data_IF_175190212455
#
_entry.id   IF_175190212455
#
_cell.length_a   1.000
_cell.length_b   1.000
_cell.length_c   1.000
_cell.angle_alpha   90.00
_cell.angle_beta   90.00
_cell.angle_gamma   90.00
#
_symmetry.space_group_name_H-M   'P 1'
#
loop_
_entity.id
_entity.type
_entity.pdbx_description
1 polymer ?
#
# COMPACT_ATOMS: atom_id res chain seq x y z
N UNK A 1 42.82 37.31 -20.71
CA UNK A 1 41.80 37.99 -20.53
C UNK A 1 40.38 37.22 -20.19
N UNK A 2 40.42 35.68 -20.62
CA UNK A 2 39.73 35.52 -20.99
C UNK A 2 39.04 34.62 -19.65
N UNK A 3 39.86 34.25 -18.62
CA UNK A 3 39.63 33.31 -17.29
C UNK A 3 39.26 34.39 -16.33
N UNK A 4 39.14 35.76 -16.28
CA UNK A 4 38.67 36.82 -15.41
C UNK A 4 37.51 36.97 -15.24
N UNK A 5 37.04 36.60 -16.66
CA UNK A 5 35.56 36.65 -16.78
C UNK A 5 34.42 35.38 -16.52
N UNK A 6 35.46 34.31 -16.71
CA UNK A 6 34.92 32.67 -16.57
C UNK A 6 34.77 32.62 -14.96
N UNK A 7 35.63 33.24 -14.03
CA UNK A 7 35.55 33.13 -12.77
C UNK A 7 34.47 33.99 -11.84
N UNK A 8 34.45 35.42 -12.82
CA UNK A 8 33.44 36.11 -12.31
C UNK A 8 31.68 35.39 -12.51
N UNK A 9 31.74 34.73 -13.65
CA UNK A 9 30.57 34.40 -14.02
C UNK A 9 30.48 33.07 -13.12
N UNK A 10 31.33 32.27 -12.86
CA UNK A 10 31.06 30.93 -12.18
C UNK A 10 30.68 31.72 -10.69
N UNK A 11 31.62 32.67 -10.03
CA UNK A 11 31.28 33.24 -8.89
C UNK A 11 30.03 34.06 -8.48
N UNK A 12 29.08 34.39 -9.30
CA UNK A 12 27.77 35.19 -9.74
C UNK A 12 27.17 33.46 -9.66
N UNK A 13 27.15 32.53 -10.40
CA UNK A 13 26.58 31.11 -10.46
C UNK A 13 26.47 30.66 -8.89
N UNK A 14 27.30 30.40 -8.16
CA UNK A 14 27.85 30.16 -7.21
C UNK A 14 27.11 30.97 -5.42
N UNK A 15 27.08 32.28 -6.03
CA UNK A 15 25.84 33.12 -5.45
C UNK A 15 24.72 33.10 -5.27
N UNK A 16 24.17 32.74 -6.64
CA UNK A 16 22.68 32.45 -6.97
C UNK A 16 22.33 30.85 -6.03
N UNK A 17 23.17 30.86 -6.38
CA UNK A 17 23.50 28.96 -6.21
C UNK A 17 22.79 28.82 -4.10
N UNK A 18 23.51 29.49 -3.95
CA UNK A 18 23.78 29.77 -1.85
C UNK A 18 22.46 30.76 -1.79
N UNK A 19 21.95 31.75 -2.48
CA UNK A 19 20.52 32.77 -2.17
C UNK A 19 19.43 31.73 -2.22
N UNK A 20 19.26 31.06 -3.41
CA UNK A 20 18.40 29.38 -3.09
C UNK A 20 18.62 28.77 -2.89
N UNK A 21 19.63 28.23 -2.33
CA UNK A 21 19.68 27.38 -0.96
C UNK A 21 19.17 27.99 0.48
N UNK A 22 19.08 29.37 0.68
CA UNK A 22 18.79 30.16 2.01
C UNK A 22 17.38 30.37 1.70
N UNK A 23 16.64 30.57 0.49
CA UNK A 23 15.53 31.01 0.34
C UNK A 23 14.46 29.98 1.35
N UNK A 24 14.29 30.23 2.63
CA UNK A 24 13.06 29.68 3.37
C UNK A 24 12.09 28.17 2.36
N UNK A 25 11.45 29.31 1.83
CA UNK A 25 10.32 28.53 0.26
C UNK A 25 11.47 27.77 -0.38
N UNK A 26 12.58 28.09 -0.69
CA UNK A 26 12.91 27.14 -1.70
C UNK A 26 13.43 26.03 -1.02
N UNK A 27 14.15 26.08 0.72
CA UNK A 27 14.45 24.75 1.26
C UNK A 27 13.12 24.18 2.23
N UNK A 28 11.98 24.81 2.23
CA UNK A 28 10.33 23.79 2.43
C UNK A 28 10.11 23.09 1.17
N UNK A 29 10.08 24.05 0.04
CA UNK A 29 10.01 23.00 -1.79
C UNK A 29 11.26 21.79 -1.43
N UNK A 30 11.72 21.92 -1.37
CA UNK A 30 13.03 20.86 -2.02
C UNK A 30 12.89 20.31 -0.24
N UNK A 31 12.20 20.26 0.84
CA UNK A 31 11.76 19.73 2.21
C UNK A 31 10.47 18.37 1.65
N UNK A 32 9.84 19.25 0.61
CA UNK A 32 8.24 18.55 0.23
C UNK A 32 8.86 17.49 -0.95
N UNK A 33 10.37 18.14 -1.64
CA UNK A 33 10.84 16.79 -2.44
C UNK A 33 10.97 15.82 -1.65
N UNK A 34 11.74 15.87 -0.28
CA UNK A 34 11.81 15.00 -0.08
C UNK A 34 10.83 13.73 0.54
N UNK A 35 10.41 12.48 -0.25
CA UNK A 35 9.34 11.60 -0.27
C UNK A 35 9.43 11.18 1.32
N UNK A 36 9.76 12.00 2.21
CA UNK A 36 9.43 11.33 3.64
C UNK A 36 8.38 12.62 3.95
N UNK A 37 8.53 13.98 4.05
CA UNK A 37 7.59 14.56 4.25
C UNK A 37 6.37 14.55 3.27
N UNK A 38 6.47 14.23 2.80
CA UNK A 38 5.01 14.11 1.55
C UNK A 38 4.25 12.90 1.97
N UNK A 39 4.72 12.16 2.63
CA UNK A 39 3.87 10.48 2.97
C UNK A 39 3.51 11.34 4.20
N UNK A 40 4.13 11.88 5.29
CA UNK A 40 3.95 12.27 6.35
C UNK A 40 2.77 13.50 6.11
N UNK A 41 2.74 14.56 5.15
CA UNK A 41 1.51 15.27 4.80
C UNK A 41 0.53 14.83 4.43
N UNK A 42 0.58 13.79 3.26
CA UNK A 42 -0.28 12.82 3.14
C UNK A 42 -0.89 12.44 3.91
N UNK A 43 -0.89 11.43 5.01
CA UNK A 43 -1.26 11.02 5.87
C UNK A 43 -1.93 11.63 6.69
N UNK A 44 -1.59 12.76 7.15
CA UNK A 44 -1.92 14.14 8.22
C UNK A 44 -3.23 14.69 7.20
N UNK A 45 -3.12 14.61 6.00
CA UNK A 45 -4.19 15.09 5.16
C UNK A 45 -5.61 14.35 4.98
N UNK A 46 -5.07 13.35 4.78
CA UNK A 46 -6.42 11.84 4.47
C UNK A 46 -7.10 11.65 6.23
N UNK A 47 -6.25 11.89 7.29
CA UNK A 47 -7.09 11.62 8.33
C UNK A 47 -7.76 13.08 8.48
N UNK A 48 -7.35 14.02 8.40
CA UNK A 48 -7.73 15.38 9.05
C UNK A 48 -9.36 15.57 8.07
N UNK A 49 -8.82 15.26 6.68
CA UNK A 49 -10.08 15.53 5.53
C UNK A 49 -11.33 14.85 5.78
N UNK A 50 -10.82 13.12 6.01
CA UNK A 50 -11.98 12.63 6.40
C UNK A 50 -12.54 12.80 8.20
N UNK A 51 -11.68 13.24 8.60
CA UNK A 51 -12.30 13.29 10.64
C UNK A 51 -13.28 14.67 9.85
N UNK A 52 -12.82 15.94 9.00
CA UNK A 52 -13.78 17.17 8.60
C UNK A 52 -15.05 16.58 7.94
N UNK A 53 -14.75 15.74 7.29
CA UNK A 53 -16.22 14.87 6.65
C UNK A 53 -17.14 14.47 7.53
N UNK A 54 -16.66 13.78 8.22
CA UNK A 54 -17.35 12.97 9.37
C UNK A 54 -18.25 14.43 9.96
N UNK A 55 -17.35 15.34 10.06
CA UNK A 55 -18.42 15.86 11.16
C UNK A 55 -18.96 16.97 10.81
N UNK A 56 -18.92 17.01 9.10
CA UNK A 56 -19.82 18.25 8.79
C UNK A 56 -20.49 17.73 8.07
N UNK A 57 -20.49 16.40 7.41
CA UNK A 57 -21.96 15.42 7.76
C UNK A 57 -23.05 15.68 8.31
N UNK A 58 -22.47 15.32 9.70
CA UNK A 58 -23.35 15.18 10.69
C UNK A 58 -23.71 16.57 11.44
N UNK A 59 -23.31 17.36 11.03
CA UNK A 59 -23.82 18.68 11.30
C UNK A 59 -24.47 19.10 10.34
N UNK A 60 -24.57 19.26 8.92
CA UNK A 60 -25.00 20.22 7.30
C UNK A 60 -26.33 19.05 6.94
N UNK A 61 -26.06 17.78 7.61
CA UNK A 61 -27.45 16.64 6.43
C UNK A 61 -28.49 17.21 6.94
N UNK A 62 -29.14 17.34 6.25
CA UNK A 62 -30.93 17.64 5.96
C UNK A 62 -31.36 17.17 6.27
N UNK A 63 -31.03 16.05 7.08
CA UNK A 63 -31.93 14.80 7.45
C UNK A 63 -30.89 13.73 7.91
N UNK A 64 -31.08 12.96 8.77
CA UNK A 64 -30.57 11.80 9.26
C UNK A 64 -31.41 10.53 9.09
N UNK A 65 -30.88 9.09 8.89
CA UNK A 65 -31.75 8.00 9.12
C UNK A 65 -31.93 8.28 10.45
N UNK A 66 -33.39 7.06 10.95
CA UNK A 66 -33.28 6.64 12.20
C UNK A 66 -32.24 5.36 12.63
N UNK A 67 -31.72 5.05 13.66
CA UNK A 67 -31.14 4.35 13.79
C UNK A 67 -31.92 2.60 13.60
N UNK A 68 -32.91 2.40 13.85
CA UNK A 68 -33.35 1.57 13.30
C UNK A 68 -33.12 1.27 11.60
N UNK A 69 -33.42 2.37 11.23
CA UNK A 69 -33.04 1.90 9.97
C UNK A 69 -31.54 1.50 9.41
N UNK A 70 -30.54 2.16 9.91
CA UNK A 70 -29.19 2.28 9.73
C UNK A 70 -28.66 0.08 10.37
N UNK A 71 -29.05 -0.04 11.18
CA UNK A 71 -28.62 -0.98 12.31
C UNK A 71 -29.95 -2.48 11.32
N UNK A 72 -30.69 -2.31 11.52
CA UNK A 72 -31.86 -3.25 11.38
C UNK A 72 -32.47 -3.57 9.95
N UNK A 73 -32.54 -2.38 9.64
CA UNK A 73 -33.33 -2.50 7.44
C UNK A 73 -32.21 -3.06 6.79
N UNK A 74 -32.34 -4.12 5.96
CA UNK A 74 -32.27 -4.70 5.13
C UNK A 74 -32.45 -4.35 3.24
N UNK A 75 -31.29 -3.91 2.53
CA UNK A 75 -32.06 -3.79 1.06
C UNK A 75 -31.14 -4.96 0.39
N UNK A 76 -31.60 -5.90 -0.11
CA UNK A 76 -31.20 -6.69 -1.19
C UNK A 76 -31.42 -6.85 -2.26
N UNK A 77 -31.01 -6.18 -3.79
CA UNK A 77 -31.04 -6.00 -4.47
C UNK A 77 -29.89 -6.93 -5.83
N UNK A 78 -29.47 -7.56 -5.25
CA UNK A 78 -28.42 -8.54 -5.71
C UNK A 78 -28.81 -10.00 -6.56
N UNK A 79 -30.08 -10.09 -6.03
CA UNK A 79 -30.76 -11.87 -6.40
C UNK A 79 -30.26 -12.62 -5.42
N UNK A 80 -28.96 -12.47 -4.71
CA UNK A 80 -28.43 -13.73 -4.18
C UNK A 80 -29.44 -14.14 -3.03
N UNK A 81 -29.10 -14.67 -1.96
CA UNK A 81 -29.82 -15.61 -1.11
C UNK A 81 -29.23 -14.29 0.30
N UNK A 82 -29.99 -13.89 1.27
CA UNK A 82 -29.17 -13.45 2.51
C UNK A 82 -27.74 -13.66 2.50
N UNK A 83 -27.53 -14.88 3.37
CA UNK A 83 -26.28 -15.29 3.64
C UNK A 83 -25.26 -14.95 3.14
N UNK A 84 -25.49 -15.19 2.02
CA UNK A 84 -24.22 -14.74 0.16
C UNK A 84 -24.16 -13.12 0.64
N UNK A 85 -25.03 -12.29 0.86
CA UNK A 85 -25.24 -11.37 0.39
C UNK A 85 -24.31 -10.42 1.80
N UNK A 86 -24.38 -11.23 2.77
CA UNK A 86 -23.64 -10.73 4.10
C UNK A 86 -22.02 -11.25 3.47
N UNK A 87 -21.89 -12.49 2.73
CA UNK A 87 -20.24 -12.42 2.20
C UNK A 87 -20.25 -11.74 1.59
N UNK A 88 -20.50 -10.86 0.37
CA UNK A 88 -20.17 -10.49 -0.50
C UNK A 88 -19.68 -8.77 0.36
N UNK A 89 -21.41 -8.68 1.25
CA UNK A 89 -20.62 -7.45 1.66
C UNK A 89 -19.48 -7.06 2.98
N UNK A 90 -18.23 -8.23 2.70
CA UNK A 90 -17.45 -8.17 3.33
C UNK A 90 -16.24 -7.44 2.37
N UNK A 91 -16.07 -7.99 1.74
CA UNK A 91 -15.45 -7.69 0.48
C UNK A 91 -14.99 -6.29 0.27
N UNK A 92 -15.27 -4.96 0.33
CA UNK A 92 -15.28 -3.89 0.22
C UNK A 92 -14.39 -3.59 1.35
N UNK A 93 -14.63 -4.23 2.27
CA UNK A 93 -13.65 -3.95 3.63
C UNK A 93 -12.65 -4.26 3.37
N UNK A 94 -12.19 -5.77 2.81
CA UNK A 94 -11.09 -6.03 2.78
C UNK A 94 -10.43 -5.46 1.53
N UNK A 95 -10.99 -5.02 0.82
CA UNK A 95 -10.20 -3.75 -0.30
C UNK A 95 -9.70 -2.40 0.24
N UNK A 96 -10.64 -2.02 1.23
CA UNK A 96 -10.39 -0.86 2.55
C UNK A 96 -9.23 -0.80 2.89
N UNK A 97 -9.19 -2.04 3.44
CA UNK A 97 -7.68 -2.45 4.50
C UNK A 97 -6.51 -3.00 3.52
N UNK A 98 -6.61 -3.39 2.39
CA UNK A 98 -5.06 -3.49 1.81
C UNK A 98 -4.05 -2.25 1.71
N UNK A 99 -2.73 -2.61 1.84
CA UNK A 99 -1.56 -1.97 2.24
C UNK A 99 -1.30 -1.77 2.97
N UNK A 100 -1.71 -1.89 4.19
CA UNK A 100 -0.96 -2.12 5.74
C UNK A 100 0.40 -2.56 5.71
N UNK A 101 1.12 -3.17 4.60
CA UNK A 101 2.08 -3.51 5.00
C UNK A 101 3.16 -2.65 4.76
N UNK A 102 2.57 -1.50 4.38
CA UNK A 102 3.12 0.10 3.35
C UNK A 102 4.61 0.18 4.12
N UNK A 103 4.62 0.07 5.88
CA UNK A 103 5.05 0.42 6.74
C UNK A 103 6.76 -0.59 6.49
N UNK A 104 6.53 -2.04 5.85
CA UNK A 104 7.52 -2.76 5.64
C UNK A 104 8.40 -2.05 4.44
N UNK A 105 7.88 -1.81 3.97
CA UNK A 105 8.56 -1.36 2.72
C UNK A 105 9.77 -0.21 2.70
N UNK A 106 9.12 0.73 3.97
CA UNK A 106 9.61 1.54 4.48
C UNK A 106 10.89 1.83 5.48
N UNK A 107 10.98 0.51 5.71
CA UNK A 107 12.00 -0.27 6.86
C UNK A 107 13.03 0.54 6.93
N UNK A 108 14.02 0.53 6.26
CA UNK A 108 15.46 0.86 5.87
C UNK A 108 15.27 2.29 5.67
N UNK A 109 14.29 2.71 5.67
CA UNK A 109 14.40 4.38 6.18
C UNK A 109 13.62 5.16 7.79
N UNK A 110 13.41 3.76 8.66
CA UNK A 110 12.87 4.01 9.99
C UNK A 110 14.10 3.48 10.69
N UNK A 111 14.13 4.50 11.65
CA UNK A 111 14.81 4.28 13.14
C UNK A 111 14.17 3.58 13.69
N UNK A 112 14.71 2.16 14.46
CA UNK A 112 14.61 1.12 15.23
C UNK A 112 13.37 0.08 14.27
N UNK A 113 13.60 0.16 13.06
CA UNK A 113 12.27 -0.58 12.21
C UNK A 113 11.83 -2.21 12.96
N UNK A 114 12.63 -2.89 13.43
CA UNK A 114 12.28 -4.04 13.88
C UNK A 114 11.59 -3.90 15.24
N UNK A 115 11.02 -2.95 15.85
CA UNK A 115 10.30 -2.70 16.77
C UNK A 115 8.94 -1.86 16.45
N UNK A 116 9.41 -0.46 15.60
CA UNK A 116 8.30 0.53 14.91
C UNK A 116 7.43 0.39 13.67
N UNK A 117 8.29 -1.14 13.06
CA UNK A 117 7.56 -1.20 12.05
C UNK A 117 6.53 -2.16 12.31
N UNK A 118 6.19 -3.24 13.24
CA UNK A 118 4.97 -4.12 13.50
C UNK A 118 3.86 -2.95 14.31
N UNK A 119 5.04 -2.11 14.91
CA UNK A 119 3.54 -0.95 15.80
C UNK A 119 2.98 -0.33 14.52
N UNK A 120 4.02 0.56 13.53
CA UNK A 120 3.21 1.26 12.58
C UNK A 120 1.83 0.40 11.68
N UNK A 121 2.10 -1.17 11.59
CA UNK A 121 0.65 -1.73 10.80
C UNK A 121 -0.06 -1.86 11.57
N UNK A 122 -0.12 -2.22 13.02
CA UNK A 122 -1.09 -2.44 13.67
C UNK A 122 -1.73 -1.13 14.05
N UNK A 123 -0.68 0.26 14.57
CA UNK A 123 -1.48 1.03 14.47
C UNK A 123 -2.27 1.84 13.13
N UNK A 124 -1.95 1.42 12.23
CA UNK A 124 -2.80 1.98 11.45
C UNK A 124 -4.10 1.03 10.83
N UNK A 125 -3.89 -0.33 11.17
CA UNK A 125 -4.68 -1.10 11.13
C UNK A 125 -5.82 -0.68 12.01
N UNK A 126 -5.50 -0.36 13.04
CA UNK A 126 -6.47 -0.03 14.35
C UNK A 126 -7.16 1.98 14.10
N UNK A 127 -5.79 2.41 13.52
CA UNK A 127 -6.52 3.71 13.32
C UNK A 127 -7.74 3.59 12.34
N UNK A 128 -7.60 3.19 10.80
CA UNK A 128 -8.37 2.80 9.67
C UNK A 128 -9.64 1.89 10.09
N UNK A 129 -9.46 1.20 11.34
CA UNK A 129 -10.89 0.76 11.47
C UNK A 129 -11.81 1.39 11.95
N UNK A 130 -11.11 2.46 12.98
CA UNK A 130 -12.04 3.32 13.84
C UNK A 130 -12.52 3.90 13.09
N UNK A 131 -11.83 4.89 12.47
CA UNK A 131 -11.92 6.07 11.11
C UNK A 131 -12.99 5.61 10.15
N UNK A 132 -12.44 4.58 9.53
CA UNK A 132 -13.18 4.38 8.16
C UNK A 132 -14.28 3.87 9.17
N UNK A 133 -15.14 2.87 10.23
CA UNK A 133 -16.24 2.28 10.95
C UNK A 133 -16.94 3.71 11.03
N UNK A 134 -16.04 4.82 11.74
CA UNK A 134 -17.43 5.91 11.75
C UNK A 134 -17.84 6.60 10.67
N UNK A 135 -16.62 6.87 9.66
CA UNK A 135 -17.20 7.31 8.19
C UNK A 135 -17.91 6.37 7.47
N UNK A 136 -17.96 5.38 7.81
CA UNK A 136 -19.13 4.22 6.67
C UNK A 136 -20.51 4.72 7.62
N UNK A 137 -20.52 4.81 9.19
CA UNK A 137 -22.00 4.92 9.83
C UNK A 137 -22.32 6.16 9.15
N UNK A 138 -21.17 7.31 9.35
CA UNK A 138 -22.20 8.68 8.75
C UNK A 138 -22.38 8.90 7.92
N UNK A 139 -22.04 8.04 6.64
CA UNK A 139 -22.97 7.81 5.34
C UNK A 139 -24.04 7.09 5.10
N UNK A 140 -24.08 5.98 6.18
CA UNK A 140 -25.35 5.53 5.80
C UNK A 140 -25.87 6.48 7.16
N UNK A 141 -25.98 7.09 7.64
CA UNK A 141 -26.95 8.17 8.48
C UNK A 141 -27.04 9.28 7.79
N UNK A 142 -26.47 9.77 6.84
CA UNK A 142 -26.55 10.32 5.88
C UNK A 142 -27.84 10.45 4.70
N UNK A 143 -27.62 8.98 4.24
CA UNK A 143 -28.49 8.29 3.74
C UNK A 143 -29.89 8.09 4.11
N UNK A 144 -30.89 9.20 4.28
CA UNK A 144 -31.87 8.96 4.65
C UNK A 144 -33.31 8.29 4.29
N UNK A 145 -32.88 7.94 2.40
CA UNK A 145 -34.05 6.98 1.71
C UNK A 145 -32.76 5.77 1.15
N UNK A 146 -33.41 4.92 1.84
CA UNK A 146 -33.25 3.29 0.99
C UNK A 146 -33.35 3.18 -0.27
N UNK A 147 -34.08 4.00 -0.78
CA UNK A 147 -33.96 3.87 -2.40
C UNK A 147 -33.13 4.75 -3.23
N UNK A 148 -32.64 5.92 -2.45
CA UNK A 148 -31.98 6.74 -2.77
C UNK A 148 -29.95 5.73 -3.11
N UNK A 149 -30.22 4.93 -2.00
CA UNK A 149 -29.20 4.16 -1.87
C UNK A 149 -29.09 3.09 -3.39
N UNK A 150 -30.24 2.10 -2.93
CA UNK A 150 -30.08 1.46 -4.62
C UNK A 150 -30.52 2.04 -6.20
N UNK A 151 -30.94 3.20 -6.02
CA UNK A 151 -30.36 4.00 -7.78
C UNK A 151 -28.70 4.19 -7.79
N UNK A 152 -28.58 4.50 -6.44
CA UNK A 152 -26.75 4.47 -6.07
C UNK A 152 -26.01 3.18 -6.69
N UNK A 153 -26.05 2.34 -6.30
CA UNK A 153 -25.49 0.62 -6.00
C UNK A 153 -24.99 0.51 -7.37
N UNK A 154 -24.86 1.40 -8.93
CA UNK A 154 -24.79 0.89 -9.79
C UNK A 154 -23.59 1.92 -10.65
N UNK A 155 -23.75 2.52 -9.56
CA UNK A 155 -23.08 4.17 -9.68
C UNK A 155 -21.06 4.25 -9.74
N UNK A 156 -20.39 3.94 -10.40
CA UNK A 156 -19.06 4.04 -9.54
C UNK A 156 -18.42 5.35 -8.35
N UNK A 157 -19.76 5.78 -8.16
CA UNK A 157 -19.48 6.52 -7.15
C UNK A 157 -20.36 7.21 -6.31
N UNK A 158 -21.24 6.03 -5.20
CA UNK A 158 -21.81 6.05 -4.70
C UNK A 158 -21.40 6.86 -3.40
N UNK A 159 -20.15 7.23 -2.99
CA UNK A 159 -20.18 8.43 -1.86
C UNK A 159 -20.48 9.61 -2.38
N UNK A 160 -20.13 10.03 -3.44
CA UNK A 160 -20.79 11.37 -4.23
C UNK A 160 -21.59 11.54 -4.04
N UNK A 161 -22.66 10.37 -4.64
CA UNK A 161 -24.27 11.12 -4.36
C UNK A 161 -24.57 11.33 -3.37
N UNK A 162 -24.24 9.88 -2.49
CA UNK A 162 -24.77 10.50 -1.01
C UNK A 162 -24.01 12.04 -0.41
N UNK A 163 -23.09 12.39 -1.08
CA UNK A 163 -22.43 13.97 -0.57
C UNK A 163 -23.83 14.85 -1.30
N UNK A 164 -23.95 14.77 -2.49
CA UNK A 164 -24.96 15.69 -3.31
C UNK A 164 -26.42 15.59 -2.96
N UNK A 165 -26.71 14.27 -1.95
CA UNK A 165 -28.54 14.42 -1.83
C UNK A 165 -28.18 14.80 -0.60
N UNK A 166 -27.28 14.48 0.72
CA UNK A 166 -27.25 14.71 1.83
C UNK A 166 -27.28 16.32 2.70
N UNK A 167 -26.55 16.66 1.48
CA UNK A 167 -25.59 18.59 1.57
C UNK A 167 -25.61 19.28 0.97
N UNK A 168 -25.89 20.75 1.34
CA UNK A 168 -26.19 21.54 -0.04
C UNK A 168 -24.74 21.43 -1.13
N UNK A 169 -25.19 22.07 -2.06
CA UNK A 169 -24.05 21.84 -3.39
C UNK A 169 -22.61 21.72 -3.04
N UNK A 170 -22.72 23.16 -2.19
CA UNK A 170 -21.06 23.56 -1.88
C UNK A 170 -20.44 22.65 -1.23
N UNK A 171 -21.47 22.32 -0.14
CA UNK A 171 -20.77 21.32 0.84
C UNK A 171 -20.21 19.88 0.08
N UNK A 172 -21.17 19.72 -0.84
CA UNK A 172 -21.01 18.23 -1.55
C UNK A 172 -19.76 18.57 -2.59
N UNK A 173 -19.86 19.10 -3.18
CA UNK A 173 -18.12 19.79 -3.87
C UNK A 173 -17.15 19.91 -3.19
N UNK A 174 -17.06 20.60 -1.92
CA UNK A 174 -15.98 20.36 -1.21
C UNK A 174 -15.30 18.99 -0.72
N UNK A 175 -16.52 18.16 -0.66
CA UNK A 175 -16.45 16.59 -0.05
C UNK A 175 -15.65 15.98 -1.09
N UNK A 176 -16.21 16.38 -2.30
CA UNK A 176 -15.27 15.59 -3.80
C UNK A 176 -14.31 15.99 -4.33
N UNK A 177 -13.81 17.20 -3.66
CA UNK A 177 -12.78 18.14 -3.73
C UNK A 177 -11.47 16.92 -2.98
N UNK A 178 -12.07 17.19 -1.72
CA UNK A 178 -11.31 16.12 -0.82
C UNK A 178 -11.06 14.70 -1.26
N UNK A 179 -12.23 14.23 -1.64
CA UNK A 179 -11.94 12.78 -1.95
C UNK A 179 -10.87 12.26 -2.74
N UNK A 180 -11.13 13.47 -3.96
CA UNK A 180 -9.84 13.59 -4.87
C UNK A 180 -8.54 13.66 -4.68
N UNK A 181 -8.42 14.87 -3.41
CA UNK A 181 -7.00 14.73 -2.44
C UNK A 181 -6.51 13.75 -2.41
N UNK A 182 -7.47 12.95 -1.41
CA UNK A 182 -7.02 11.76 -1.27
C UNK A 182 -6.82 10.96 -1.92
N UNK A 183 -7.64 10.50 -2.79
CA UNK A 183 -7.21 9.48 -3.97
C UNK A 183 -6.03 9.89 -4.35
N UNK A 184 -5.77 11.32 -4.52
CA UNK A 184 -4.17 11.44 -5.35
C UNK A 184 -3.28 10.96 -4.57
N UNK A 185 -2.83 11.49 -3.17
CA UNK A 185 -2.30 10.83 -2.23
C UNK A 185 -1.91 9.53 -1.89
N UNK A 186 -3.07 8.75 -2.17
CA UNK A 186 -3.29 7.27 -2.00
C UNK A 186 -2.15 6.59 -3.38
N UNK A 187 -2.59 7.09 -4.09
CA UNK A 187 -2.50 6.30 -5.71
C UNK A 187 -0.21 7.04 -5.56
N UNK A 188 -0.35 8.06 -5.12
CA UNK A 188 1.17 8.44 -4.98
C UNK A 188 2.15 7.44 -3.75
N UNK A 189 1.30 6.91 -2.91
CA UNK A 189 1.82 6.44 -1.81
C UNK A 189 1.96 4.72 -2.54
N UNK A 190 0.95 4.50 -3.63
CA UNK A 190 0.84 2.83 -4.03
C UNK A 190 2.36 3.15 -5.16
N UNK A 191 2.19 4.27 -5.90
CA UNK A 191 3.00 4.28 -6.84
C UNK A 191 4.73 4.41 -6.00
N UNK A 192 4.81 4.47 -4.74
CA UNK A 192 6.18 4.64 -4.08
C UNK A 192 6.22 3.20 -3.42
N UNK A 193 5.57 2.74 -3.33
CA UNK A 193 5.47 1.12 -2.88
C UNK A 193 6.24 0.08 -4.10
N UNK A 194 4.87 0.44 -5.18
CA UNK A 194 5.20 -0.45 -6.05
C UNK A 194 6.61 -0.59 -6.78
N UNK A 195 7.72 0.65 -6.94
CA UNK A 195 8.83 1.05 -7.12
C UNK A 195 9.69 0.37 -6.83
N UNK A 196 9.61 0.75 -5.40
CA UNK A 196 10.36 0.57 -4.67
C UNK A 196 10.68 -1.63 -4.62
N UNK A 197 9.43 -1.91 -4.53
CA UNK A 197 9.10 -3.27 -4.12
C UNK A 197 10.24 -4.44 -5.91
N UNK A 198 9.25 -3.04 -7.26
CA UNK A 198 10.61 -3.64 -8.32
C UNK A 198 11.41 -2.91 -8.66
N UNK A 199 12.75 -2.17 -7.78
CA UNK A 199 13.59 -1.60 -7.61
C UNK A 199 14.24 -2.99 -6.91
N UNK A 200 14.07 -3.63 -6.10
CA UNK A 200 14.21 -4.78 -4.77
C UNK A 200 14.63 -6.14 -5.65
N UNK A 201 13.52 -6.49 -6.46
CA UNK A 201 13.78 -6.99 -7.31
C UNK A 201 14.88 -7.07 -8.42
N UNK A 202 14.84 -5.57 -8.86
CA UNK A 202 15.95 -5.54 -9.78
C UNK A 202 17.18 -5.40 -9.39
N UNK A 203 17.95 -5.14 -8.30
CA UNK A 203 19.04 -5.53 -7.51
C UNK A 203 19.28 -6.54 -7.26
N UNK A 204 18.34 -7.95 -6.89
CA UNK A 204 18.31 -8.79 -7.07
C UNK A 204 18.21 -10.23 -8.22
N UNK A 205 18.65 -9.08 -9.51
CA UNK A 205 18.63 -9.48 -11.30
C UNK A 205 17.09 -10.52 -10.97
N UNK A 206 16.05 -10.59 -10.53
CA UNK A 206 14.98 -11.25 -10.64
C UNK A 206 14.21 -10.27 -11.56
N UNK A 207 13.86 -9.10 -12.09
CA UNK A 207 13.42 -8.52 -13.02
C UNK A 207 14.05 -8.81 -14.53
N UNK A 208 13.51 -8.67 -15.52
CA UNK A 208 13.53 -8.41 -16.83
C UNK A 208 14.09 -7.05 -17.19
N UNK A 209 15.42 -6.84 -17.37
CA UNK A 209 16.22 -5.66 -17.56
C UNK A 209 16.31 -4.66 -16.50
N UNK A 210 16.47 -5.65 -15.22
CA UNK A 210 17.41 -5.70 -13.90
C UNK A 210 18.60 -4.88 -13.91
N UNK A 211 19.51 -4.92 -15.10
CA UNK A 211 20.61 -3.65 -15.10
C UNK A 211 20.28 -2.22 -15.51
N UNK A 212 19.08 -2.12 -15.98
CA UNK A 212 18.27 -0.55 -16.62
C UNK A 212 17.86 0.05 -14.87
N UNK A 213 16.89 -1.09 -14.44
CA UNK A 213 15.98 -0.82 -13.71
C UNK A 213 16.11 -0.58 -11.87
N UNK A 214 17.55 -1.23 -11.78
CA UNK A 214 18.44 -0.95 -10.83
C UNK A 214 19.40 0.49 -10.27
N UNK A 215 19.09 1.24 -11.26
CA UNK A 215 19.39 2.37 -11.38
C UNK A 215 19.06 3.46 -10.62
N UNK A 216 19.50 3.93 -9.39
CA UNK A 216 19.11 5.15 -8.48
C UNK A 216 19.68 6.32 -8.92
N UNK A 217 18.83 7.32 -8.99
CA UNK A 217 19.11 8.53 -8.99
C UNK A 217 20.09 9.64 -7.92
N UNK A 218 21.28 9.86 -8.24
CA UNK A 218 22.31 10.00 -7.23
C UNK A 218 21.60 11.02 -6.03
N UNK A 219 20.84 11.56 -6.03
CA UNK A 219 20.62 13.18 -5.54
C UNK A 219 19.37 12.43 -4.39
N UNK A 220 17.92 12.07 -4.80
CA UNK A 220 17.10 11.48 -4.11
C UNK A 220 17.26 9.84 -3.82
N UNK A 221 18.03 9.47 -4.50
CA UNK A 221 18.42 7.73 -4.07
C UNK A 221 16.79 7.02 -4.76
N UNK A 222 15.81 7.68 -5.65
CA UNK A 222 14.91 7.03 -6.28
C UNK A 222 15.37 6.30 -7.57
N UNK A 223 14.61 4.96 -7.40
CA UNK A 223 14.69 4.13 -8.86
C UNK A 223 13.55 4.81 -10.00
N UNK A 224 14.28 5.63 -10.49
CA UNK A 224 13.28 6.52 -11.66
C UNK A 224 12.90 5.63 -12.54
N UNK A 225 13.29 4.97 -12.92
CA UNK A 225 13.34 3.94 -14.15
C UNK A 225 12.13 3.10 -13.72
N UNK A 226 11.83 2.68 -12.28
CA UNK A 226 10.86 1.67 -11.59
C UNK A 226 9.88 2.43 -11.67
N UNK A 227 9.78 3.87 -11.63
CA UNK A 227 8.58 4.14 -11.10
C UNK A 227 8.02 4.94 -12.86
N UNK A 228 8.94 4.87 -13.92
CA UNK A 228 8.39 5.06 -15.17
C UNK A 228 7.86 3.73 -15.71
N UNK A 229 8.19 2.65 -15.08
CA UNK A 229 7.30 1.23 -15.48
C UNK A 229 6.61 1.01 -14.97
N UNK A 230 6.45 1.32 -13.54
CA UNK A 230 4.99 1.35 -13.20
C UNK A 230 3.93 2.40 -13.63
N UNK A 231 4.17 3.79 -14.20
CA UNK A 231 3.32 4.31 -15.14
C UNK A 231 2.94 3.83 -16.08
N UNK A 232 3.81 3.27 -17.16
CA UNK A 232 3.96 2.70 -17.94
C UNK A 232 2.59 1.71 -18.18
N UNK A 233 3.11 0.81 -17.41
CA UNK A 233 2.07 -0.19 -16.89
C UNK A 233 0.47 -0.26 -16.45
N UNK A 234 0.73 0.83 -15.36
CA UNK A 234 -0.65 1.41 -15.12
C UNK A 234 -1.56 2.45 -16.25
N UNK A 235 -0.89 3.17 -17.20
CA UNK A 235 -1.70 4.11 -18.36
C UNK A 235 -2.18 2.52 -19.43
N UNK A 236 -1.38 1.78 -19.37
CA UNK A 236 -1.58 0.40 -20.22
C UNK A 236 -3.14 -0.41 -19.83
N UNK A 237 -2.80 -0.68 -18.56
CA UNK A 237 -4.00 -1.37 -17.70
C UNK A 237 -5.21 -0.13 -17.47
N UNK A 238 -5.03 1.25 -17.91
CA UNK A 238 -5.92 2.34 -17.93
C UNK A 238 -6.65 2.02 -19.15
N UNK A 239 -5.86 2.17 -20.29
CA UNK A 239 -6.46 2.29 -21.42
C UNK A 239 -7.11 1.08 -21.62
N UNK A 240 -7.50 -0.04 -21.21
CA UNK A 240 -8.00 -1.29 -21.16
C UNK A 240 -9.03 -1.15 -21.34
N UNK A 241 -9.55 -0.16 -20.29
CA UNK A 241 -11.13 0.18 -19.92
C UNK A 241 -11.59 1.15 -21.04
N UNK A 242 -10.66 1.47 -22.44
CA UNK A 242 -11.88 2.19 -23.53
C UNK A 242 -12.14 0.66 -24.15
N UNK A 243 -12.06 -0.15 -24.18
CA UNK A 243 -12.15 -1.35 -24.60
C UNK A 243 -12.95 -2.39 -23.97
N UNK A 244 -12.74 -2.30 -22.94
CA UNK A 244 -13.79 -3.63 -22.44
C UNK A 244 -13.71 -3.35 -20.64
N UNK A 245 -15.14 -2.60 -20.64
CA UNK A 245 -15.08 -2.14 -19.11
C UNK A 245 -15.54 -3.50 -17.94
N UNK A 246 -15.99 -4.85 -18.36
CA UNK A 246 -15.70 -6.22 -17.89
C UNK A 246 -14.04 -6.20 -17.80
N UNK A 247 -13.11 -6.35 -18.78
CA UNK A 247 -11.67 -6.72 -18.61
C UNK A 247 -10.96 -5.68 -17.65
N UNK A 248 -11.54 -4.54 -17.46
CA UNK A 248 -10.74 -4.27 -16.57
C UNK A 248 -11.19 -4.00 -15.26
N UNK A 249 -12.77 -4.20 -14.98
CA UNK A 249 -13.25 -4.96 -13.59
C UNK A 249 -12.82 -6.02 -13.34
N UNK A 250 -11.85 -6.68 -13.76
CA UNK A 250 -11.56 -8.27 -13.35
C UNK A 250 -10.12 -8.00 -13.14
N UNK A 251 -9.49 -6.88 -13.64
CA UNK A 251 -8.22 -6.41 -13.26
C UNK A 251 -8.10 -5.50 -11.82
N UNK A 252 -8.84 -5.04 -12.15
CA UNK A 252 -9.41 -4.43 -10.54
C UNK A 252 -9.59 -5.51 -9.12
N UNK A 253 -10.43 -6.29 -9.59
CA UNK A 253 -10.45 -7.23 -8.81
C UNK A 253 -9.48 -8.32 -8.91
N UNK A 254 -8.40 -8.39 -9.86
CA UNK A 254 -6.82 -9.46 -9.40
C UNK A 254 -6.15 -8.56 -8.55
N UNK A 255 -6.22 -7.28 -8.44
CA UNK A 255 -5.67 -6.66 -7.61
C UNK A 255 -5.37 -7.08 -5.94
N UNK A 256 -6.46 -6.57 -5.62
CA UNK A 256 -7.12 -7.06 -4.42
C UNK A 256 -7.49 -8.72 -4.40
N UNK A 257 -7.36 -10.13 -4.75
CA UNK A 257 -6.75 -11.51 -4.74
C UNK A 257 -5.39 -11.33 -4.98
N UNK A 258 -4.50 -10.93 -5.56
CA UNK A 258 -3.09 -10.88 -5.53
C UNK A 258 -2.82 -9.98 -4.13
N UNK A 259 -3.28 -9.59 -3.25
CA UNK A 259 -2.38 -9.04 -2.37
C UNK A 259 -2.53 -9.87 -1.46
N UNK A 260 -3.87 -10.36 -1.17
CA UNK A 260 -4.56 -11.52 -0.40
C UNK A 260 -3.76 -12.98 -0.20
N UNK A 261 -3.74 -12.78 -1.37
CA UNK A 261 -2.47 -14.36 -2.00
C UNK A 261 -1.05 -13.82 -1.43
N UNK A 262 -0.17 -12.65 -2.36
CA UNK A 262 1.00 -12.06 -1.66
C UNK A 262 0.87 -12.36 0.12
N UNK A 263 -0.40 -11.81 0.61
CA UNK A 263 0.17 -12.15 2.23
C UNK A 263 -0.24 -13.07 2.98
N UNK A 264 -1.27 -14.67 1.95
CA UNK A 264 -1.49 -15.55 2.71
C UNK A 264 0.13 -16.00 2.59
N UNK A 265 0.72 -16.53 1.54
CA UNK A 265 1.96 -17.04 1.15
C UNK A 265 3.22 -16.85 2.18
N UNK A 266 3.22 -15.63 2.36
CA UNK A 266 4.67 -15.70 3.72
C UNK A 266 4.11 -16.21 5.15
N UNK A 267 2.62 -15.90 5.44
CA UNK A 267 2.31 -16.71 6.55
C UNK A 267 2.42 -17.86 6.42
N UNK A 268 1.88 -18.42 5.43
CA UNK A 268 1.81 -19.82 5.35
C UNK A 268 3.07 -20.73 5.20
N UNK A 269 4.29 -19.86 5.04
CA UNK A 269 5.65 -20.17 5.07
C UNK A 269 6.26 -20.13 6.43
N UNK A 270 5.61 -19.40 7.12
CA UNK A 270 6.36 -19.17 8.70
C UNK A 270 5.84 -19.96 9.41
N UNK A 271 4.67 -20.58 9.53
CA UNK A 271 3.52 -21.38 9.91
C UNK A 271 3.85 -23.02 10.08
N UNK A 272 4.57 -23.40 8.44
CA UNK A 272 4.76 -24.49 8.04
C UNK A 272 6.57 -24.66 8.36
N UNK A 273 7.09 -24.04 6.60
CA UNK A 273 8.19 -24.54 6.70
C UNK A 273 9.65 -23.67 7.40
N UNK A 274 8.98 -22.12 7.80
CA UNK A 274 9.81 -21.54 8.69
C UNK A 274 10.19 -21.50 9.93
N UNK A 275 9.12 -22.45 10.74
CA UNK A 275 8.57 -22.49 11.77
C UNK A 275 9.59 -22.52 12.81
N UNK A 276 10.30 -23.49 12.62
CA UNK A 276 11.92 -23.83 13.13
C UNK A 276 13.07 -22.74 13.33
N UNK A 277 13.26 -22.35 12.09
CA UNK A 277 14.55 -21.96 11.83
C UNK A 277 14.47 -20.33 11.54
N UNK A 278 12.93 -19.34 11.93
CA UNK A 278 12.77 -18.54 11.63
C UNK A 278 13.70 -17.68 13.16
N UNK A 279 14.04 -16.60 12.91
CA UNK A 279 14.94 -15.76 14.39
C UNK A 279 14.11 -14.83 14.61
N UNK A 280 13.64 -15.06 15.97
CA UNK A 280 12.79 -13.84 16.37
C UNK A 280 13.46 -12.30 16.40
N UNK A 281 12.61 -11.84 16.07
CA UNK A 281 12.89 -10.35 16.35
C UNK A 281 12.11 -9.68 17.47
N UNK A 282 12.74 -8.60 18.07
CA UNK A 282 12.69 -7.67 18.90
C UNK A 282 10.57 -7.14 18.88
N UNK A 283 9.87 -7.58 18.17
CA UNK A 283 8.55 -7.54 18.33
C UNK A 283 8.28 -9.10 18.08
N UNK A 284 7.44 -9.89 19.10
CA UNK A 284 6.96 -11.01 18.51
C UNK A 284 5.79 -11.79 19.30
N UNK A 285 5.04 -12.48 18.38
CA UNK A 285 3.71 -12.98 19.07
C UNK A 285 3.62 -14.12 20.16
N UNK A 286 5.17 -14.02 20.37
CA UNK A 286 5.38 -15.70 21.03
C UNK A 286 4.31 -17.12 20.67
N UNK A 287 4.16 -17.40 21.42
CA UNK A 287 2.94 -18.96 21.69
C UNK A 287 2.14 -18.39 20.58
N UNK A 288 1.03 -17.26 20.49
CA UNK A 288 0.31 -17.18 19.52
C UNK A 288 0.53 -16.69 18.11
N UNK A 289 1.70 -16.78 18.14
CA UNK A 289 1.92 -16.92 16.30
C UNK A 289 1.49 -17.46 15.53
N UNK A 290 1.37 -19.29 16.19
CA UNK A 290 1.01 -20.52 15.15
C UNK A 290 -0.32 -20.18 15.12
N UNK A 291 -1.47 -19.98 16.08
CA UNK A 291 -2.81 -20.11 16.25
C UNK A 291 -3.41 -18.78 15.25
N UNK A 292 -2.25 -17.45 15.72
CA UNK A 292 -3.07 -16.26 14.22
C UNK A 292 -2.57 -16.33 13.31
N UNK A 293 -1.58 -16.77 12.78
CA UNK A 293 -1.26 -17.68 11.27
C UNK A 293 -1.73 -18.09 11.08
N UNK A 294 -2.45 -19.58 11.57
CA UNK A 294 -3.60 -20.35 11.26
C UNK A 294 -4.57 -19.58 10.35
N UNK A 295 -5.31 -18.61 11.73
CA UNK A 295 -6.53 -17.81 11.35
C UNK A 295 -6.32 -16.95 10.35
N UNK A 296 -5.41 -16.20 10.76
CA UNK A 296 -4.93 -15.73 9.21
C UNK A 296 -4.99 -16.01 7.77
N UNK A 297 -4.27 -17.31 7.20
CA UNK A 297 -4.21 -18.37 6.05
C UNK A 297 -5.62 -18.91 5.78
N UNK A 298 -6.31 -19.04 6.56
CA UNK A 298 -8.08 -19.67 6.54
C UNK A 298 -9.30 -18.43 6.09
N UNK A 299 -8.63 -17.17 6.97
CA UNK A 299 -9.16 -15.81 6.25
C UNK A 299 -9.24 -15.64 5.22
N UNK A 300 -7.89 -15.46 5.10
CA UNK A 300 -7.08 -15.08 3.48
C UNK A 300 -7.83 -15.89 2.70
N UNK A 301 -7.62 -17.09 2.58
CA UNK A 301 -8.08 -18.16 1.65
C UNK A 301 -9.24 -18.37 1.16
N UNK A 302 -10.39 -18.12 2.23
CA UNK A 302 -11.89 -17.90 2.44
C UNK A 302 -12.34 -16.79 1.33
N UNK A 303 -11.68 -15.58 1.81
CA UNK A 303 -11.94 -14.23 1.88
C UNK A 303 -11.39 -14.19 -0.18
N UNK A 304 -10.38 -14.77 -0.82
CA UNK A 304 -10.15 -14.97 -1.74
C UNK A 304 -10.60 -16.00 -2.66
N UNK A 305 -11.52 -16.95 -2.17
CA UNK A 305 -12.44 -17.63 -2.56
C UNK A 305 -14.02 -16.89 -2.98
N UNK A 306 -14.00 -16.41 -2.13
CA UNK A 306 -15.35 -15.34 -2.04
C UNK A 306 -15.44 -14.19 -3.17
N UNK A 307 -14.23 -13.27 -3.16
CA UNK A 307 -13.71 -12.39 -4.26
C UNK A 307 -13.60 -12.87 -5.97
N UNK A 308 -13.86 -14.04 -6.23
CA UNK A 308 -14.18 -15.07 -7.31
C UNK A 308 -15.68 -15.44 -8.03
N UNK A 309 -16.13 -14.91 -6.78
CA UNK A 309 -18.00 -15.09 -7.56
C UNK A 309 -18.00 -13.76 -7.44
N UNK A 310 -19.17 -13.42 -8.35
CA UNK A 310 -19.94 -12.42 -8.98
C UNK A 310 -20.86 -11.43 -7.91
N UNK A 311 -21.07 -10.15 -8.23
CA UNK A 311 -22.12 -9.86 -7.13
C UNK A 311 -23.29 -9.53 -7.05
N UNK A 312 -23.65 -9.95 -8.57
CA UNK A 312 -25.13 -9.98 -8.80
C UNK A 312 -25.67 -10.82 -9.88
N UNK A 313 -27.26 -11.73 -9.61
CA UNK A 313 -27.84 -12.54 -10.43
C UNK A 313 -28.87 -11.93 -11.05
N UNK A 314 -29.13 -12.30 -12.18
CA UNK A 314 -28.13 -13.12 -13.04
C UNK A 314 -27.18 -13.49 -13.30
N UNK A 315 -26.06 -14.17 -13.78
CA UNK A 315 -24.92 -14.68 -14.29
C UNK A 315 -25.03 -14.30 -15.35
N UNK A 316 -24.24 -13.41 -16.24
CA UNK A 316 -23.86 -13.01 -17.63
C UNK A 316 -22.09 -13.00 -17.69
N UNK A 317 -22.41 -12.68 -18.97
CA UNK A 317 -20.75 -12.72 -19.51
C UNK A 317 -20.30 -11.65 -18.95
N UNK A 318 -21.27 -10.51 -18.96
CA UNK A 318 -20.76 -9.29 -18.76
C UNK A 318 -20.62 -9.08 -17.22
N UNK A 319 -21.20 -9.28 -16.11
CA UNK A 319 -21.31 -9.23 -15.01
C UNK A 319 -20.20 -10.33 -14.01
N UNK A 320 -20.22 -11.93 -14.72
CA UNK A 320 -19.04 -12.87 -14.30
C UNK A 320 -17.98 -11.86 -13.69
N UNK A 321 -17.13 -12.31 -12.82
CA UNK A 321 -16.08 -12.13 -12.11
C UNK A 321 -14.51 -13.07 -13.02
N UNK A 322 -14.13 -12.45 -13.98
CA UNK A 322 -13.03 -12.86 -14.68
C UNK A 322 -12.21 -12.77 -14.23
N UNK A 323 -11.69 -12.74 -13.17
CA UNK A 323 -10.33 -12.22 -12.47
C UNK A 323 -9.60 -14.04 -12.24
N UNK A 324 -10.37 -14.68 -12.49
CA UNK A 324 -9.28 -16.18 -12.36
C UNK A 324 -8.57 -16.59 -14.09
N UNK A 325 -9.17 -15.65 -14.46
CA UNK A 325 -8.51 -16.52 -15.78
C UNK A 325 -7.35 -15.16 -16.02
N UNK A 326 -7.20 -14.02 -15.59
CA UNK A 326 -6.25 -12.93 -15.50
C UNK A 326 -5.26 -13.51 -14.30
N UNK A 327 -5.85 -14.01 -13.21
CA UNK A 327 -4.57 -14.94 -12.28
C UNK A 327 -4.09 -15.55 -12.98
N UNK A 328 -4.64 -17.18 -13.57
CA UNK A 328 -3.66 -17.77 -14.06
C UNK A 328 -2.81 -17.39 -15.33
N UNK A 329 -3.40 -16.77 -16.14
CA UNK A 329 -2.36 -16.30 -17.24
C UNK A 329 -0.75 -15.33 -16.47
N UNK A 330 -1.54 -14.25 -15.81
CA UNK A 330 -0.25 -13.75 -14.91
C UNK A 330 0.98 -15.06 -14.04
N UNK A 331 0.08 -15.64 -13.66
CA UNK A 331 0.67 -17.18 -12.81
C UNK A 331 1.50 -17.65 -13.79
N UNK A 332 1.10 -17.95 -15.11
CA UNK A 332 1.71 -18.58 -15.93
C UNK A 332 3.04 -17.89 -16.86
N UNK A 333 2.88 -16.89 -16.77
CA UNK A 333 4.05 -15.88 -17.55
C UNK A 333 4.81 -15.76 -16.58
N UNK A 334 4.73 -15.32 -15.28
CA UNK A 334 5.46 -15.25 -14.00
C UNK A 334 6.08 -16.91 -13.78
N UNK A 335 5.77 -18.16 -14.13
CA UNK A 335 6.05 -19.05 -14.03
C UNK A 335 7.26 -19.73 -15.03
N UNK A 336 6.97 -19.34 -16.15
CA UNK A 336 7.47 -19.63 -17.72
C UNK A 336 8.92 -18.72 -17.70
N UNK A 337 8.53 -17.22 -16.75
CA UNK A 337 9.44 -16.23 -16.77
C UNK A 337 10.69 -16.98 -16.00
N UNK A 338 10.54 -17.54 -14.99
CA UNK A 338 10.93 -18.09 -13.72
C UNK A 338 11.88 -19.17 -13.97
N UNK A 339 10.98 -20.34 -14.63
CA UNK A 339 12.01 -21.57 -15.18
C UNK A 339 12.70 -21.63 -16.50
N UNK A 340 12.32 -20.15 -17.49
CA UNK A 340 13.28 -19.91 -18.35
C UNK A 340 14.81 -19.30 -17.92
N UNK A 341 14.41 -17.86 -17.00
CA UNK A 341 15.08 -17.06 -16.71
C UNK A 341 15.91 -17.03 -15.47
N UNK A 342 14.64 -16.77 -14.83
CA UNK A 342 15.20 -15.80 -13.08
C UNK A 342 15.93 -16.79 -12.55
N UNK A 343 14.97 -18.49 -12.29
CA UNK A 343 16.20 -19.08 -11.57
C UNK A 343 17.19 -19.77 -11.50
N UNK A 344 17.61 -19.14 -13.20
CA UNK A 344 19.39 -19.41 -12.89
C UNK A 344 20.31 -17.86 -12.14
N UNK A 345 19.25 -16.56 -12.43
CA UNK A 345 20.25 -15.77 -12.02
C UNK A 345 20.13 -15.53 -10.57
N UNK A 346 18.89 -15.84 -9.47
CA UNK A 346 18.49 -15.33 -8.46
C UNK A 346 19.22 -16.04 -7.71
N UNK A 347 19.76 -15.53 -6.78
CA UNK A 347 21.06 -15.93 -5.59
C UNK A 347 19.84 -15.09 -4.48
N UNK A 348 19.04 -16.00 -3.62
CA UNK A 348 18.12 -15.53 -2.75
C UNK A 348 19.15 -14.39 -1.80
N UNK A 349 18.35 -13.61 -1.07
CA UNK A 349 18.83 -12.60 -0.03
C UNK A 349 20.09 -12.58 0.84
N UNK A 350 21.01 -12.15 0.21
CA UNK A 350 22.06 -12.40 1.03
C UNK A 350 22.40 -11.89 2.52
N UNK A 351 22.11 -12.89 3.15
CA UNK A 351 22.02 -12.28 5.13
C UNK A 351 23.28 -11.54 5.12
N UNK A 352 23.14 -10.18 5.55
CA UNK A 352 24.14 -9.87 6.20
C UNK A 352 24.64 -10.65 7.86
N UNK A 353 25.71 -10.77 7.64
CA UNK A 353 26.39 -12.20 8.85
C UNK A 353 26.34 -11.57 10.06
N UNK A 354 26.01 -10.08 10.06
CA UNK A 354 25.74 -8.98 11.45
C UNK A 354 24.92 -10.00 12.78
N UNK A 355 24.22 -10.71 12.16
CA UNK A 355 23.34 -11.78 13.06
C UNK A 355 23.54 -13.44 14.01
N UNK A 356 24.72 -13.74 13.53
CA UNK A 356 25.16 -14.95 13.75
C UNK A 356 25.44 -14.15 15.17
N UNK A 357 24.71 -14.73 16.12
CA UNK A 357 25.27 -14.79 17.44
C UNK A 357 26.76 -14.93 17.11
N UNK A 358 27.40 -14.78 18.16
CA UNK A 358 29.21 -14.86 17.83
C UNK A 358 29.40 -16.24 18.75
N UNK A 359 29.64 -17.48 18.01
CA UNK A 359 30.33 -18.76 18.39
C UNK A 359 31.03 -18.34 19.31
N UNK A 360 31.05 -18.94 20.94
CA UNK A 360 32.26 -18.70 22.04
C UNK A 360 33.76 -18.94 21.20
N UNK A 361 33.73 -19.57 20.01
CA UNK A 361 34.97 -19.02 19.65
C UNK A 361 34.96 -17.93 18.72
N UNK A 362 34.92 -17.42 17.91
CA UNK A 362 34.52 -15.69 17.75
C UNK A 362 34.79 -14.80 19.25
N UNK A 363 34.32 -15.02 20.08
CA UNK A 363 34.16 -14.21 21.14
C UNK A 363 36.12 -14.38 21.83
N UNK A 364 36.66 -15.81 21.67
CA UNK A 364 37.81 -15.82 22.29
C UNK A 364 39.21 -15.75 21.47
N UNK A 365 38.46 -15.35 19.51
CA UNK A 365 39.47 -14.60 19.13
C UNK A 365 39.03 -13.12 19.15
N UNK A 366 38.44 -12.39 19.43
CA UNK A 366 38.05 -11.10 19.53
C UNK A 366 38.98 -10.93 20.57
N UNK A 367 39.15 -11.47 21.64
CA UNK A 367 39.60 -11.58 23.29
C UNK A 367 40.94 -11.46 22.59
N UNK A 368 41.57 -12.65 22.37
CA UNK A 368 42.96 -12.67 22.18
C UNK A 368 43.93 -11.72 21.53
N UNK A 369 42.83 -11.35 20.15
CA UNK A 369 43.53 -9.66 19.34
C UNK A 369 43.62 -8.75 20.46
N UNK A 370 42.44 -8.06 21.17
CA UNK A 370 42.74 -7.38 21.99
C UNK A 370 43.70 -7.44 23.08
N UNK A 371 43.89 -8.81 23.74
CA UNK A 371 44.89 -9.20 24.46
C UNK A 371 46.60 -8.78 23.55
N UNK A 372 46.95 -8.88 22.63
CA UNK A 372 47.83 -8.97 21.85
C UNK A 372 48.30 -7.57 21.38
N UNK A 373 47.06 -6.89 21.19
CA UNK A 373 47.06 -5.04 20.91
C UNK A 373 47.39 -4.01 22.20
N UNK A 374 47.03 -4.44 23.37
CA UNK A 374 47.44 -4.32 24.53
C UNK A 374 48.99 -4.57 25.10
N UNK A 375 49.12 -5.71 24.35
CA UNK A 375 50.66 -6.09 24.99
C UNK A 375 51.67 -5.38 24.13
N UNK A 376 51.18 -5.28 23.16
CA UNK A 376 52.20 -4.22 21.76
C UNK A 376 52.30 -2.54 22.12
N UNK A 377 51.20 -1.83 23.32
CA UNK A 377 51.05 -0.74 23.35
C UNK A 377 51.75 -0.19 24.14
N UNK A 378 52.25 -1.37 25.19
CA UNK A 378 52.77 -1.62 26.82
C UNK A 378 54.49 -1.99 27.01
N UNK A 379 54.54 -2.38 25.45
CA UNK A 379 56.48 -2.46 25.19
C UNK A 379 56.82 -0.70 24.27
#
# INVERSE_FOLDING_TARGET
MHDALTNRRLRRYTQLYLILKKNAYFSWLRRLCENRCLNNIAAVVQISSTISILITIVAVAKRLASAHVVFFSTINVTGFSFPYVCLIGILPTLFGFSGYEAASHLCEETRNAEKFAPIGILGTCICTSVIGFAYLLSLMFASYNPLDLVQNILNPSAAVQIYKISTPLPVALLFAVLLIINLYFAGMSATTVSSRTGYAMARDSVFPGSRWLKILYKRSQTPVLCVLLVFMVNVLLLLLNLFSTTAFAAIVSISTIGFQISYMLPILFRITHSRNTFLLGQFNLGRFGVPIGVLSVLWLFITSVILLFPFNYPITAQNMNWSIVVISGITIIAGLYWILSARRRFVGPKRMERFRKPTITTLVAVSAIITEEIIETRL
#
